data_IF_810773499547
#
_entry.id   IF_810773499547
#
_cell.length_a   1.000
_cell.length_b   1.000
_cell.length_c   1.000
_cell.angle_alpha   90.00
_cell.angle_beta   90.00
_cell.angle_gamma   90.00
#
_symmetry.space_group_name_H-M   'P 1'
#
loop_
_entity.id
_entity.type
_entity.pdbx_description
1 polymer ?
#
# COMPACT_ATOMS: atom_id res chain seq x y z
N UNK A 1 5.65 35.39 -6.15
CA UNK A 1 6.65 34.73 -5.42
C UNK A 1 5.97 33.02 -5.90
N UNK A 2 7.14 32.92 -6.35
CA UNK A 2 6.71 30.73 -6.78
C UNK A 2 6.37 30.04 -5.67
N UNK A 3 5.22 29.29 -6.10
CA UNK A 3 4.60 28.15 -5.39
C UNK A 3 5.57 27.79 -5.04
N UNK A 4 5.97 26.81 -4.11
CA UNK A 4 6.73 25.58 -3.56
C UNK A 4 6.22 24.56 -4.99
N UNK A 5 7.48 23.87 -5.67
CA UNK A 5 7.14 23.05 -6.59
C UNK A 5 6.91 21.65 -5.90
N UNK A 6 6.12 20.83 -6.13
CA UNK A 6 5.67 19.78 -5.49
C UNK A 6 7.37 18.80 -5.61
N UNK A 7 7.56 17.61 -5.01
CA UNK A 7 8.78 17.02 -4.73
C UNK A 7 8.72 16.01 -6.56
N UNK A 8 10.57 15.90 -6.66
CA UNK A 8 10.32 15.07 -7.77
C UNK A 8 9.36 13.63 -7.59
N UNK A 9 8.82 13.61 -8.61
CA UNK A 9 7.77 12.17 -8.58
C UNK A 9 6.68 12.27 -7.82
N UNK A 10 5.99 13.13 -7.40
CA UNK A 10 4.86 13.80 -6.38
C UNK A 10 3.71 14.18 -7.88
N UNK A 11 4.07 13.36 -9.01
CA UNK A 11 2.97 14.46 -10.32
C UNK A 11 2.29 12.91 -10.03
N UNK A 12 0.89 13.90 -10.40
CA UNK A 12 -0.52 12.65 -10.31
C UNK A 12 0.23 11.73 -11.51
N UNK A 13 -0.65 10.50 -10.63
CA UNK A 13 -0.61 9.11 -11.73
C UNK A 13 1.18 8.57 -12.00
N UNK A 14 1.59 8.83 -11.44
CA UNK A 14 2.95 8.66 -11.75
C UNK A 14 3.51 7.95 -10.52
N UNK A 15 4.44 6.69 -11.25
CA UNK A 15 4.81 5.84 -10.18
C UNK A 15 6.10 6.89 -9.76
N UNK A 16 6.02 6.14 -8.13
CA UNK A 16 7.09 6.81 -7.15
C UNK A 16 8.66 5.65 -7.44
N UNK A 17 9.45 5.87 -7.91
CA UNK A 17 10.67 5.02 -7.80
C UNK A 17 11.00 4.68 -6.76
N UNK A 18 10.96 5.59 -5.48
CA UNK A 18 11.48 5.57 -4.12
C UNK A 18 10.39 4.29 -3.68
N UNK A 19 9.18 4.25 -3.73
CA UNK A 19 8.18 3.32 -3.49
C UNK A 19 8.33 2.19 -4.22
N UNK A 20 8.76 2.12 -5.73
CA UNK A 20 8.82 0.75 -6.14
C UNK A 20 9.50 0.04 -5.55
N UNK A 21 10.85 0.88 -5.67
CA UNK A 21 11.74 0.17 -5.12
C UNK A 21 12.16 -0.78 -4.34
N UNK A 22 11.64 0.35 -3.08
CA UNK A 22 10.89 -0.65 -1.68
C UNK A 22 9.85 -2.25 -1.81
N UNK A 23 9.24 -1.68 -2.55
CA UNK A 23 7.88 -2.56 -2.88
C UNK A 23 8.49 -3.50 -3.55
N UNK A 24 9.57 -3.82 -4.57
CA UNK A 24 10.82 -4.88 -5.24
C UNK A 24 11.07 -5.54 -4.09
N UNK A 25 11.88 -4.62 -3.69
CA UNK A 25 13.28 -5.33 -2.11
C UNK A 25 12.17 -6.43 -1.59
N UNK A 26 10.81 -6.09 -0.70
CA UNK A 26 10.01 -6.44 -0.01
C UNK A 26 9.40 -8.02 -0.65
N UNK A 27 9.24 -7.35 -1.73
CA UNK A 27 8.70 -9.09 -2.45
C UNK A 27 9.70 -10.31 -2.29
N UNK A 28 11.36 -9.34 -3.03
CA UNK A 28 12.19 -10.31 -2.35
C UNK A 28 11.97 -10.97 -1.37
N UNK A 29 12.43 -10.05 -0.22
CA UNK A 29 12.21 -10.91 0.97
C UNK A 29 11.28 -11.92 1.79
N UNK A 30 10.01 -11.57 0.56
CA UNK A 30 8.29 -12.21 0.97
C UNK A 30 7.83 -12.53 -0.22
N UNK A 31 8.48 -13.30 -0.67
CA UNK A 31 8.51 -14.64 -1.69
C UNK A 31 6.76 -15.62 -1.75
N UNK A 32 6.33 -15.26 -0.38
CA UNK A 32 4.68 -15.86 -0.18
C UNK A 32 3.51 -14.69 -0.76
N UNK A 33 4.44 -13.72 -0.64
CA UNK A 33 3.52 -12.30 -0.90
C UNK A 33 3.09 -12.31 -2.70
N UNK A 34 2.60 -12.45 -3.18
CA UNK A 34 2.22 -12.99 -4.72
C UNK A 34 1.89 -11.16 -5.42
N UNK A 35 1.15 -10.64 -4.62
CA UNK A 35 0.70 -9.17 -4.75
C UNK A 35 1.11 -8.16 -3.86
N UNK A 36 1.58 -6.93 -4.39
CA UNK A 36 1.80 -6.05 -3.01
C UNK A 36 1.44 -4.63 -3.92
N UNK A 37 0.61 -3.37 -3.40
CA UNK A 37 0.21 -2.49 -4.31
C UNK A 37 0.63 -1.27 -3.21
N UNK A 38 0.63 -0.22 -3.34
CA UNK A 38 0.56 0.92 -2.26
C UNK A 38 0.13 1.85 -2.77
N UNK A 39 -0.91 2.39 -2.16
CA UNK A 39 -1.65 3.84 -2.18
C UNK A 39 -1.27 5.03 -1.08
N UNK A 40 -0.99 5.84 -1.57
CA UNK A 40 -0.54 7.25 -0.68
C UNK A 40 -1.50 8.21 -1.23
N UNK A 41 -1.13 9.22 -0.01
CA UNK A 41 -1.67 10.22 -0.42
C UNK A 41 -0.81 11.41 -0.33
N UNK A 42 -0.68 12.14 -1.45
CA UNK A 42 0.40 12.80 -1.47
C UNK A 42 0.52 14.17 -0.39
N UNK A 43 1.45 14.33 0.01
CA UNK A 43 1.49 15.55 1.31
C UNK A 43 0.92 16.71 1.09
N UNK A 44 0.16 16.65 2.13
CA UNK A 44 -0.65 18.23 2.14
C UNK A 44 -1.77 17.98 1.04
N UNK A 45 -2.37 16.85 0.58
CA UNK A 45 -3.77 16.81 -0.08
C UNK A 45 -5.14 16.20 0.44
N UNK A 46 -5.84 16.17 0.06
CA UNK A 46 -6.89 15.29 0.49
C UNK A 46 -7.04 14.00 0.48
N UNK A 47 -7.10 13.22 0.90
CA UNK A 47 -7.58 11.42 1.34
C UNK A 47 -7.74 11.20 -0.41
N UNK A 48 -8.92 11.75 -1.14
CA UNK A 48 -9.58 11.53 -2.10
C UNK A 48 -8.38 10.91 -3.34
N UNK A 49 -7.50 12.15 -2.77
CA UNK A 49 -5.95 12.34 -4.09
C UNK A 49 -5.09 10.85 -3.78
N UNK A 50 -5.69 10.22 -2.58
CA UNK A 50 -4.89 8.66 -2.46
C UNK A 50 -4.56 7.84 -3.63
N UNK A 51 -3.47 7.84 -4.34
CA UNK A 51 -3.39 6.57 -5.71
C UNK A 51 -2.44 5.53 -5.96
N UNK A 52 -2.55 4.64 -6.41
CA UNK A 52 -1.24 3.58 -6.61
C UNK A 52 -0.23 4.17 -6.92
N UNK A 53 0.82 4.83 -6.26
CA UNK A 53 2.42 4.92 -6.96
C UNK A 53 3.56 3.85 -6.74
N UNK A 54 2.92 2.82 -6.12
CA UNK A 54 3.85 1.26 -6.23
C UNK A 54 2.96 0.24 -6.32
N UNK A 55 3.35 -0.80 -7.09
CA UNK A 55 2.74 -2.40 -7.62
C UNK A 55 3.49 -3.03 -8.38
N UNK A 56 3.18 -4.33 -7.83
CA UNK A 56 3.70 -5.42 -9.45
C UNK A 56 2.55 -5.82 -10.33
N UNK A 57 1.39 -5.17 -10.11
CA UNK A 57 0.30 -5.73 -10.53
C UNK A 57 -0.23 -4.77 -11.68
N UNK A 58 0.57 -4.11 -12.13
CA UNK A 58 0.55 -2.53 -12.84
C UNK A 58 -0.72 -1.53 -11.82
N UNK A 59 -1.69 -1.04 -13.01
CA UNK A 59 -2.41 0.20 -12.19
C UNK A 59 -2.17 1.45 -11.61
N UNK A 60 -0.75 1.64 -12.09
CA UNK A 60 0.09 3.52 -11.50
C UNK A 60 -1.30 4.63 -11.90
N UNK A 61 -1.24 5.27 -10.72
CA UNK A 61 -2.32 6.17 -10.65
C UNK A 61 -4.02 6.17 -10.39
N UNK A 62 -4.56 4.65 -10.05
CA UNK A 62 -5.63 4.64 -10.03
C UNK A 62 -5.56 4.99 -8.52
N UNK A 63 -6.84 5.68 -8.40
CA UNK A 63 -7.12 6.34 -7.73
C UNK A 63 -8.21 5.48 -6.32
N UNK A 64 -8.15 5.67 -4.77
CA UNK A 64 -8.52 4.97 -4.16
C UNK A 64 -10.13 5.29 -4.41
N UNK A 65 -10.35 3.98 -3.93
CA UNK A 65 -12.14 3.36 -3.51
C UNK A 65 -13.21 3.47 -2.52
N UNK A 66 -13.98 3.05 -2.80
CA UNK A 66 -14.26 3.63 -1.20
C UNK A 66 -13.55 2.36 -0.36
N UNK A 67 -13.83 1.46 -0.37
CA UNK A 67 -13.00 0.60 0.70
C UNK A 67 -11.86 1.16 0.94
N UNK A 68 -10.62 1.67 0.25
CA UNK A 68 -9.62 2.56 0.66
C UNK A 68 -9.75 3.75 1.35
N UNK A 69 -10.73 4.45 0.98
CA UNK A 69 -11.11 5.79 1.46
C UNK A 69 -11.54 5.26 3.22
N UNK A 70 -12.42 3.86 2.90
CA UNK A 70 -12.94 3.56 4.76
C UNK A 70 -11.69 2.90 5.36
N UNK A 71 -10.12 2.17 5.02
CA UNK A 71 -9.04 1.93 5.55
C UNK A 71 -8.63 3.47 6.21
N UNK A 72 -7.99 4.05 5.28
CA UNK A 72 -8.00 5.79 5.65
C UNK A 72 -8.65 5.87 6.88
N UNK A 73 -9.93 6.24 7.18
CA UNK A 73 -10.93 6.75 7.87
C UNK A 73 -10.77 5.80 9.40
N UNK A 74 -10.86 4.31 9.39
CA UNK A 74 -11.50 3.80 9.85
C UNK A 74 -10.05 3.18 10.93
N UNK A 75 -9.28 2.95 9.90
CA UNK A 75 -7.66 2.20 10.49
C UNK A 75 -8.01 0.66 10.40
N UNK A 76 -8.88 -0.02 9.75
CA UNK A 76 -9.31 -1.09 9.81
C UNK A 76 -9.24 -2.15 8.78
N UNK A 77 -8.63 -3.47 9.09
CA UNK A 77 -8.20 -4.06 7.77
C UNK A 77 -9.52 -4.44 6.65
N UNK A 78 -9.28 -4.78 5.50
CA UNK A 78 -10.07 -5.35 4.81
C UNK A 78 -9.70 -6.47 4.20
N UNK A 79 -10.41 -7.42 3.94
CA UNK A 79 -9.90 -8.84 3.23
C UNK A 79 -11.10 -9.21 2.11
N UNK A 80 -10.56 -9.93 1.06
CA UNK A 80 -11.08 -10.52 0.17
C UNK A 80 -10.67 -11.76 -0.35
N UNK A 81 -11.36 -13.06 -0.62
CA UNK A 81 -10.93 -13.84 -1.02
C UNK A 81 -11.02 -13.70 -2.72
N UNK A 82 -9.94 -14.05 -3.62
CA UNK A 82 -10.38 -13.26 -5.12
C UNK A 82 -11.01 -14.42 -5.87
N UNK A 83 -11.51 -14.26 -6.85
CA UNK A 83 -13.15 -14.85 -7.55
C UNK A 83 -12.37 -16.15 -7.78
N UNK A 84 -11.08 -16.54 -8.08
CA UNK A 84 -10.35 -17.71 -8.24
C UNK A 84 -10.18 -18.79 -7.06
N UNK A 85 -10.24 -17.85 -5.88
CA UNK A 85 -10.05 -19.02 -4.65
C UNK A 85 -8.98 -19.14 -3.81
N UNK A 86 -7.60 -18.30 -5.26
CA UNK A 86 -6.67 -18.94 -5.01
C UNK A 86 -5.40 -18.09 -4.29
N UNK A 87 -6.42 -16.93 -3.55
CA UNK A 87 -5.57 -15.85 -3.24
C UNK A 87 -6.56 -14.70 -1.90
N UNK A 88 -5.98 -14.96 -0.97
CA UNK A 88 -6.20 -13.98 -0.33
C UNK A 88 -5.84 -12.64 -0.14
N UNK A 89 -6.05 -11.30 -0.26
CA UNK A 89 -5.71 -10.00 -0.40
C UNK A 89 -6.07 -9.46 0.77
N UNK A 90 -5.51 -9.06 1.69
CA UNK A 90 -5.36 -7.93 2.84
C UNK A 90 -5.17 -6.70 2.20
N UNK A 91 -5.74 -5.57 2.52
CA UNK A 91 -5.25 -3.94 2.69
C UNK A 91 -5.83 -3.83 4.25
N UNK A 92 -4.54 -2.62 3.98
CA UNK A 92 -4.32 -2.40 5.54
C UNK A 92 -3.60 -0.62 5.43
N UNK A 93 -4.05 -0.32 6.56
CA UNK A 93 -3.34 1.46 6.20
C UNK A 93 -2.14 0.94 6.31
N UNK A 94 -1.48 2.04 5.30
CA UNK A 94 0.28 1.97 5.65
C UNK A 94 0.47 3.02 6.55
N UNK A 95 1.55 2.98 7.16
CA UNK A 95 2.14 3.67 7.82
C UNK A 95 3.67 3.58 7.47
N UNK A 96 4.02 5.57 7.81
CA UNK A 96 5.47 5.90 7.94
C UNK A 96 6.40 5.25 9.44
N UNK A 97 7.42 5.74 9.28
CA UNK A 97 8.15 5.50 10.23
C UNK A 97 7.64 5.99 11.74
N UNK A 98 6.98 7.14 11.77
CA UNK A 98 6.63 7.62 12.99
C UNK A 98 5.06 7.54 13.15
N UNK A 99 4.31 6.02 12.42
CA UNK A 99 3.52 5.57 13.00
C UNK A 99 2.10 6.85 12.00
N UNK A 100 2.11 7.79 11.39
CA UNK A 100 1.46 8.35 10.49
C UNK A 100 0.93 8.10 9.49
N UNK A 101 -0.34 7.31 9.14
CA UNK A 101 -1.31 6.66 8.01
C UNK A 101 -0.96 8.00 6.78
N UNK A 102 -0.09 6.80 6.28
CA UNK A 102 0.21 7.75 4.96
C UNK A 102 -0.24 7.58 3.34
N UNK A 103 -1.45 6.31 3.68
CA UNK A 103 -2.14 5.12 2.72
C UNK A 103 -2.56 4.36 2.93
N UNK A 104 -2.52 3.54 1.87
CA UNK A 104 -3.27 1.53 2.05
C UNK A 104 -1.90 0.94 1.06
N UNK A 105 -1.74 -0.36 2.13
CA UNK A 105 -1.03 -1.24 1.45
C UNK A 105 -1.81 -2.41 1.05
N UNK A 106 -2.26 -3.03 -0.12
CA UNK A 106 -2.86 -4.34 -0.46
C UNK A 106 -1.63 -5.58 -0.67
N UNK A 107 -2.08 -6.59 0.12
CA UNK A 107 -0.94 -7.90 -0.13
C UNK A 107 -1.92 -8.86 -0.51
N UNK A 108 -1.78 -9.35 -1.58
CA UNK A 108 -2.16 -11.05 -2.15
C UNK A 108 -1.36 -12.01 -1.77
N UNK A 109 -2.31 -13.12 -0.58
CA UNK A 109 -1.31 -14.81 -0.60
C UNK A 109 -1.99 -15.57 -0.95
N UNK A 110 -1.28 -16.48 -1.14
CA UNK A 110 -1.77 -17.86 -1.47
C UNK A 110 -2.50 -18.00 -0.45
N UNK A 111 -3.82 -18.75 -1.06
CA UNK A 111 -4.89 -19.21 -0.03
C UNK A 111 -5.37 -20.70 -0.84
N UNK A 112 -6.11 -21.14 -0.34
CA UNK A 112 -7.06 -22.37 -0.43
C UNK A 112 -7.90 -22.49 0.84
N UNK A 113 -8.97 -23.33 0.09
CA UNK A 113 -10.09 -23.48 1.37
C UNK A 113 -9.63 -24.33 2.55
N UNK A 114 -10.09 -23.45 3.53
CA UNK A 114 -9.60 -23.92 5.04
C UNK A 114 -8.64 -23.28 5.79
N UNK A 115 -7.52 -22.66 4.98
CA UNK A 115 -6.75 -21.64 5.75
C UNK A 115 -7.12 -21.26 6.39
N UNK A 116 -6.18 -20.78 7.84
CA UNK A 116 -6.07 -19.53 9.03
C UNK A 116 -6.18 -18.46 8.07
N UNK A 117 -7.64 -17.84 8.46
CA UNK A 117 -7.61 -16.11 7.28
C UNK A 117 -6.86 -15.38 8.28
N UNK A 118 -7.35 -15.48 9.97
CA UNK A 118 -6.71 -14.61 11.01
C UNK A 118 -5.13 -14.86 10.88
N UNK A 119 -4.10 -16.08 10.57
CA UNK A 119 -3.02 -16.09 10.31
C UNK A 119 -2.47 -15.49 9.20
N UNK A 120 -3.07 -15.33 8.11
CA UNK A 120 -2.70 -14.32 7.02
C UNK A 120 -3.17 -12.91 7.11
N UNK A 121 -3.73 -12.83 7.76
CA UNK A 121 -3.91 -11.06 8.01
C UNK A 121 -2.63 -10.78 9.19
N UNK A 122 -2.45 -12.21 10.09
CA UNK A 122 -0.62 -11.56 10.47
C UNK A 122 0.25 -11.59 9.87
N UNK A 123 0.36 -11.97 8.79
CA UNK A 123 1.44 -12.68 8.12
C UNK A 123 1.63 -10.91 7.23
N UNK A 124 0.06 -10.65 6.57
CA UNK A 124 0.35 -9.40 6.29
C UNK A 124 0.51 -8.15 6.79
N UNK A 125 -0.02 -7.88 8.48
CA UNK A 125 0.42 -6.84 8.95
C UNK A 125 1.82 -6.86 9.53
N UNK A 126 2.68 -8.14 9.50
CA UNK A 126 3.98 -8.19 9.51
C UNK A 126 4.73 -7.62 8.61
N UNK A 127 4.18 -7.50 7.02
CA UNK A 127 5.43 -7.36 5.97
C UNK A 127 4.54 -5.71 5.82
N UNK A 128 3.62 -5.23 6.47
CA UNK A 128 3.23 -4.04 6.41
C UNK A 128 4.04 -3.15 7.49
N UNK A 129 4.53 -4.03 8.78
CA UNK A 129 5.27 -3.45 9.78
C UNK A 129 6.55 -3.29 9.30
N UNK A 130 6.87 -4.20 8.57
CA UNK A 130 8.69 -4.10 8.03
C UNK A 130 8.76 -2.79 7.33
N UNK A 131 8.10 -2.80 5.88
CA UNK A 131 7.89 -1.36 5.39
C UNK A 131 7.47 -0.13 6.16
N UNK A 132 6.59 -0.09 7.03
CA UNK A 132 6.45 0.79 7.81
C UNK A 132 8.05 1.47 8.66
N UNK A 133 8.67 0.68 8.91
CA UNK A 133 10.23 0.93 9.67
C UNK A 133 11.08 1.84 8.71
N UNK A 134 10.68 1.65 7.23
CA UNK A 134 11.53 1.95 5.77
C UNK A 134 10.76 3.43 5.19
N UNK A 135 10.17 4.04 5.70
CA UNK A 135 9.51 4.57 5.34
C UNK A 135 9.62 6.00 6.11
N UNK A 136 10.29 6.82 5.92
CA UNK A 136 10.48 8.30 6.72
C UNK A 136 9.70 9.10 6.99
N UNK A 137 8.52 8.97 5.71
CA UNK A 137 7.40 9.88 5.79
C UNK A 137 6.69 9.89 4.24
N UNK A 138 5.88 10.47 3.96
CA UNK A 138 4.93 10.82 2.74
C UNK A 138 6.00 11.48 2.19
N UNK A 139 6.41 12.23 2.59
CA UNK A 139 7.11 13.62 1.53
C UNK A 139 8.38 12.75 0.96
N UNK A 140 8.55 11.90 1.38
CA UNK A 140 10.11 11.04 1.49
C UNK A 140 9.59 9.98 0.42
N UNK A 141 8.61 9.23 0.06
CA UNK A 141 8.17 8.51 -0.51
C UNK A 141 7.70 8.81 -1.80
N UNK A 142 7.78 9.70 -2.40
CA UNK A 142 7.96 10.47 -3.83
C UNK A 142 8.98 10.86 -4.65
#
# INVERSE_FOLDING_TARGET
>A
MLAAAPPAGAAPGAMSKIAQSLLEKTLVEHPEAAHLVMHVTPPGRPDTDNEIIASNIGKIGKKADDDDLRILRTGHPETVVSKTGDRFNVSLPLFDSGRNTIGVVAIGLPYKPGDDKAALVRTAERIRDELRAQIPSAARFF
#
